data_IF_278001551742
#
_entry.id   IF_278001551742
#
_cell.length_a   1.000
_cell.length_b   1.000
_cell.length_c   1.000
_cell.angle_alpha   90.00
_cell.angle_beta   90.00
_cell.angle_gamma   90.00
#
_symmetry.space_group_name_H-M   'P 1'
#
loop_
_entity.id
_entity.type
_entity.pdbx_description
1 polymer ?
#
# COMPACT_ATOMS: atom_id res chain seq x y z
N UNK A 1 3.30 23.20 -2.09
CA UNK A 1 3.05 22.22 -3.73
C UNK A 1 1.71 22.13 -3.74
N UNK A 2 1.18 21.25 -2.69
CA UNK A 2 0.00 20.75 -2.68
C UNK A 2 -1.23 21.55 -3.26
N UNK A 3 -1.56 22.36 -1.94
CA UNK A 3 -2.44 23.20 -1.92
C UNK A 3 -2.59 24.37 -3.21
N UNK A 4 -1.21 24.70 -3.68
CA UNK A 4 -1.04 25.83 -4.89
C UNK A 4 -1.70 24.68 -6.38
N UNK A 5 -1.13 23.79 -5.90
CA UNK A 5 -1.92 22.60 -7.62
C UNK A 5 -3.70 22.21 -7.39
N UNK A 6 -3.71 22.64 -5.86
CA UNK A 6 -5.22 22.61 -6.40
C UNK A 6 -6.10 23.73 -6.57
N UNK A 7 -5.39 24.88 -6.30
CA UNK A 7 -5.76 26.28 -6.65
C UNK A 7 -5.29 27.15 -8.06
N UNK A 8 -4.92 26.06 -9.13
CA UNK A 8 -4.54 26.41 -10.14
C UNK A 8 -5.14 25.70 -11.58
N UNK A 9 -6.18 26.39 -11.34
CA UNK A 9 -6.69 25.55 -12.93
C UNK A 9 -6.47 25.57 -14.19
N UNK A 10 -5.40 25.59 -14.55
CA UNK A 10 -4.12 25.50 -15.86
C UNK A 10 -3.96 24.56 -15.84
N UNK A 11 -3.36 23.87 -14.65
CA UNK A 11 -2.25 22.73 -14.49
C UNK A 11 -3.60 21.51 -13.61
N UNK A 12 -4.63 21.63 -13.03
CA UNK A 12 -5.28 20.50 -13.03
C UNK A 12 -6.98 21.32 -13.21
N UNK A 13 -7.90 20.81 -13.73
CA UNK A 13 -9.20 20.96 -14.31
C UNK A 13 -10.41 20.75 -13.02
N UNK A 14 -9.76 19.80 -12.20
CA UNK A 14 -10.70 19.36 -11.14
C UNK A 14 -10.71 20.65 -9.83
N UNK A 15 -12.05 20.17 -9.11
CA UNK A 15 -12.00 20.81 -7.66
C UNK A 15 -11.21 19.77 -7.24
N UNK A 16 -10.38 20.31 -6.32
CA UNK A 16 -9.44 19.45 -5.30
C UNK A 16 -7.59 19.50 -5.76
N UNK A 17 -6.87 18.70 -4.89
CA UNK A 17 -5.92 18.68 -4.95
C UNK A 17 -5.53 17.91 -6.29
N UNK A 18 -4.73 18.07 -7.22
CA UNK A 18 -3.80 16.77 -8.19
C UNK A 18 -3.41 15.78 -7.64
N UNK A 19 -4.23 14.40 -8.22
CA UNK A 19 -3.56 12.95 -7.18
C UNK A 19 -1.93 12.98 -7.22
N UNK A 20 -1.52 13.41 -8.48
CA UNK A 20 -0.17 12.94 -8.47
C UNK A 20 0.59 13.83 -7.27
N UNK A 21 0.24 14.77 -7.05
CA UNK A 21 0.89 15.92 -5.81
C UNK A 21 0.66 15.32 -4.68
N UNK A 22 -0.86 14.98 -4.31
CA UNK A 22 -1.19 13.94 -3.61
C UNK A 22 -0.10 12.69 -2.97
N UNK A 23 0.05 12.25 -3.84
CA UNK A 23 0.40 10.70 -4.06
C UNK A 23 1.85 10.87 -3.38
N UNK A 24 2.72 11.99 -4.49
CA UNK A 24 4.22 12.28 -4.29
C UNK A 24 3.98 13.22 -2.59
N UNK A 25 3.20 13.66 -1.96
CA UNK A 25 3.42 13.86 -1.05
C UNK A 25 3.42 12.39 0.12
N UNK A 26 2.65 11.93 -0.13
CA UNK A 26 2.45 10.84 0.92
C UNK A 26 3.38 9.97 0.70
N UNK A 27 4.21 9.71 -0.43
CA UNK A 27 5.42 8.90 -0.74
C UNK A 27 6.69 9.71 -0.18
N UNK A 28 6.73 10.75 -0.40
CA UNK A 28 7.80 11.44 0.56
C UNK A 28 7.99 11.53 2.16
N UNK A 29 6.65 11.72 2.32
CA UNK A 29 6.60 11.37 4.27
C UNK A 29 6.45 9.94 4.24
N UNK A 30 5.98 9.15 3.91
CA UNK A 30 6.64 7.66 3.99
C UNK A 30 7.84 7.00 3.81
N UNK A 31 8.45 8.01 3.34
CA UNK A 31 9.93 7.39 2.67
C UNK A 31 10.25 8.15 4.33
N UNK A 32 10.31 9.62 4.56
CA UNK A 32 10.95 9.35 5.20
C UNK A 32 10.49 9.13 6.83
N UNK A 33 9.19 8.68 7.10
CA UNK A 33 8.68 7.75 8.58
C UNK A 33 9.85 6.86 8.24
N UNK A 34 9.81 5.95 7.03
CA UNK A 34 10.27 4.94 7.21
C UNK A 34 12.01 4.74 7.15
N UNK A 35 12.61 5.49 7.08
CA UNK A 35 14.13 6.00 7.50
C UNK A 35 14.57 6.06 8.44
N UNK A 36 13.76 6.92 9.20
CA UNK A 36 13.73 7.22 10.59
C UNK A 36 13.49 6.02 11.79
N UNK A 37 12.47 5.35 11.27
CA UNK A 37 12.09 4.03 12.18
C UNK A 37 12.86 2.64 11.86
N UNK A 38 13.69 2.99 10.97
CA UNK A 38 14.65 2.19 10.26
C UNK A 38 15.42 2.44 11.07
N UNK A 39 16.31 3.40 11.33
CA UNK A 39 17.57 4.30 11.98
C UNK A 39 17.46 3.70 13.33
N UNK A 40 16.04 4.27 13.93
CA UNK A 40 15.84 3.73 15.47
C UNK A 40 16.00 2.24 15.22
N UNK A 41 15.24 1.17 14.79
CA UNK A 41 15.07 0.18 14.92
C UNK A 41 16.43 -0.77 14.86
N UNK A 42 17.31 0.02 14.11
CA UNK A 42 18.86 0.07 14.12
C UNK A 42 20.02 -0.40 15.36
N UNK A 43 19.89 1.23 15.87
CA UNK A 43 20.36 1.67 16.74
C UNK A 43 20.24 0.51 18.28
N UNK A 44 18.28 0.49 18.20
CA UNK A 44 17.63 -0.25 19.17
C UNK A 44 18.05 -1.23 19.16
N UNK A 45 18.26 -2.32 18.53
CA UNK A 45 18.02 -4.10 17.62
C UNK A 45 19.34 -3.90 16.93
N UNK A 46 20.34 -3.79 17.21
CA UNK A 46 21.60 -4.65 16.26
C UNK A 46 21.16 -5.84 16.13
N UNK A 47 21.42 -6.14 14.53
CA UNK A 47 21.45 -6.88 13.90
C UNK A 47 22.64 -8.05 13.89
N UNK A 48 22.83 -9.38 14.65
CA UNK A 48 23.75 -10.45 14.91
C UNK A 48 24.02 -11.06 13.87
N UNK A 49 23.51 -11.30 12.99
CA UNK A 49 23.22 -12.55 11.81
C UNK A 49 22.05 -11.94 10.80
N UNK A 50 22.77 -11.77 9.35
CA UNK A 50 22.22 -11.67 8.66
C UNK A 50 22.04 -12.61 7.37
N UNK A 51 20.64 -12.86 7.58
CA UNK A 51 20.29 -14.06 6.53
C UNK A 51 19.54 -12.89 5.20
N UNK A 52 19.83 -13.32 3.90
CA UNK A 52 19.96 -12.77 3.35
C UNK A 52 18.74 -12.56 2.92
N UNK A 53 18.18 -14.27 2.23
CA UNK A 53 17.06 -14.40 1.95
C UNK A 53 15.83 -13.27 2.45
N UNK A 54 15.70 -13.97 4.08
CA UNK A 54 15.23 -13.47 4.59
C UNK A 54 14.31 -11.84 5.00
N UNK A 55 15.58 -11.09 4.07
CA UNK A 55 16.13 -10.24 4.09
C UNK A 55 15.00 -9.12 2.83
N UNK A 56 15.59 -10.18 2.62
CA UNK A 56 14.70 -9.62 0.78
C UNK A 56 13.31 -9.65 0.47
N UNK A 57 13.14 -11.52 1.31
CA UNK A 57 11.22 -10.94 1.05
C UNK A 57 10.74 -9.96 2.03
N UNK A 58 11.24 -9.79 3.35
CA UNK A 58 10.69 -8.67 3.88
C UNK A 58 10.91 -7.41 3.17
N UNK A 59 11.78 -6.90 2.47
CA UNK A 59 12.17 -5.73 1.84
C UNK A 59 10.59 -5.89 0.94
N UNK A 60 10.76 -7.24 0.08
CA UNK A 60 9.83 -7.23 -1.07
C UNK A 60 7.93 -6.74 -0.45
N UNK A 61 7.99 -7.45 0.65
CA UNK A 61 6.38 -6.97 1.40
C UNK A 61 5.96 -5.58 1.65
N UNK A 62 7.60 -5.22 2.04
CA UNK A 62 7.78 -3.08 2.23
C UNK A 62 7.32 -2.90 1.04
N UNK A 63 7.92 -3.19 -0.08
CA UNK A 63 7.53 -2.13 -1.48
C UNK A 63 6.32 -2.48 -1.68
N UNK A 64 5.47 -3.97 -1.56
CA UNK A 64 4.29 -3.64 -2.24
C UNK A 64 3.37 -3.03 -0.88
N UNK A 65 3.55 -3.17 0.07
CA UNK A 65 2.92 -2.47 0.87
C UNK A 65 2.68 -0.83 1.01
N UNK A 66 4.01 -0.30 0.41
CA UNK A 66 4.45 0.75 0.04
C UNK A 66 3.54 1.33 -0.81
N UNK A 67 3.43 0.50 -2.45
CA UNK A 67 2.85 0.37 -3.72
C UNK A 67 1.23 0.40 -3.55
N UNK A 68 0.72 -0.28 -2.21
CA UNK A 68 -0.45 -0.31 -2.01
C UNK A 68 -1.00 0.71 -1.66
N UNK A 69 -0.18 1.49 -0.36
CA UNK A 69 -0.51 3.22 0.13
C UNK A 69 -0.61 4.29 -1.39
N UNK A 70 0.59 4.19 -2.07
CA UNK A 70 0.62 5.10 -2.92
C UNK A 70 -0.27 4.53 -4.45
N UNK A 71 -0.87 3.71 -4.65
CA UNK A 71 -2.06 3.59 -5.35
C UNK A 71 -3.37 3.84 -4.64
N UNK A 72 -3.68 3.60 -3.42
CA UNK A 72 -4.72 4.27 -2.42
C UNK A 72 -4.80 5.64 -2.99
N UNK A 73 -3.78 6.78 -2.64
CA UNK A 73 -3.61 7.78 -2.45
C UNK A 73 -3.64 8.57 -4.03
N UNK A 74 -3.42 7.82 -4.92
CA UNK A 74 -3.38 8.33 -6.66
C UNK A 74 -5.59 7.83 -6.86
N UNK A 75 -5.86 6.68 -6.27
CA UNK A 75 -7.36 6.62 -6.18
C UNK A 75 -8.26 7.75 -5.74
N UNK A 76 -7.60 7.97 -4.62
CA UNK A 76 -8.44 8.71 -3.54
C UNK A 76 -8.09 9.97 -4.36
N UNK A 77 -7.55 10.44 -4.63
CA UNK A 77 -7.06 12.34 -5.84
C UNK A 77 -7.82 12.09 -7.07
N UNK A 78 -8.49 10.93 -7.49
CA UNK A 78 -9.37 10.55 -8.67
C UNK A 78 -10.41 10.35 -8.15
N UNK A 79 -11.28 10.47 -6.98
CA UNK A 79 -12.74 10.40 -6.27
C UNK A 79 -13.22 9.11 -6.49
N UNK A 80 -12.00 7.94 -6.57
CA UNK A 80 -12.08 6.93 -7.16
C UNK A 80 -12.92 5.90 -6.26
N UNK A 81 -13.09 5.81 -5.09
CA UNK A 81 -13.94 5.19 -3.99
C UNK A 81 -15.97 5.57 -4.80
N UNK A 82 -16.02 6.87 -5.56
CA UNK A 82 -17.24 7.14 -6.04
C UNK A 82 -17.35 6.62 -7.24
N UNK A 83 -16.48 5.66 -7.52
CA UNK A 83 -16.70 4.49 -9.54
C UNK A 83 -17.96 3.84 -9.06
N UNK A 84 -18.01 2.58 -7.80
CA UNK A 84 -18.34 1.46 -7.45
C UNK A 84 -18.03 1.40 -5.97
N UNK A 85 -19.40 0.63 -5.15
CA UNK A 85 -19.74 0.08 -4.29
C UNK A 85 -19.66 -1.21 -4.18
N UNK A 86 -19.45 -1.86 -5.49
CA UNK A 86 -19.55 -3.46 -5.38
C UNK A 86 -18.71 -4.02 -5.43
N UNK A 87 -18.62 -5.14 -4.45
CA UNK A 87 -17.47 -5.97 -4.58
C UNK A 87 -17.57 -7.05 -4.91
N UNK A 88 -17.20 -8.38 -5.37
CA UNK A 88 -15.41 -7.90 -5.77
C UNK A 88 -15.68 -7.35 -7.18
N UNK A 89 -16.79 -7.30 -7.85
CA UNK A 89 -16.79 -6.53 -9.13
C UNK A 89 -16.69 -4.96 -9.50
N UNK A 90 -16.57 -4.27 -10.30
CA UNK A 90 -16.64 -3.05 -11.05
C UNK A 90 -18.05 -2.71 -11.73
N UNK A 91 -18.78 -2.30 -11.35
CA UNK A 91 -20.19 -2.18 -12.06
C UNK A 91 -20.75 -3.07 -12.92
N UNK A 92 -20.26 -4.96 -12.60
CA UNK A 92 -20.80 -5.91 -13.03
C UNK A 92 -19.75 -6.71 -13.68
N UNK A 93 -18.63 -6.05 -13.75
CA UNK A 93 -17.36 -6.58 -14.85
C UNK A 93 -16.23 -6.70 -13.73
N UNK A 94 -15.73 -8.27 -14.14
CA UNK A 94 -14.34 -7.99 -13.10
C UNK A 94 -13.09 -6.82 -13.18
N UNK A 95 -13.06 -6.94 -14.45
CA UNK A 95 -12.19 -5.90 -15.08
C UNK A 95 -12.93 -5.06 -16.25
N UNK A 96 -13.48 -3.82 -15.79
CA UNK A 96 -13.72 -3.12 -16.97
C UNK A 96 -13.09 -2.81 -17.95
N UNK A 97 -13.69 -2.98 -19.46
CA UNK A 97 -12.93 -2.34 -20.54
C UNK A 97 -12.23 -0.77 -20.13
N UNK A 98 -12.79 -0.47 -19.86
CA UNK A 98 -12.24 1.21 -19.80
C UNK A 98 -10.76 1.01 -18.92
N UNK A 99 -10.88 -0.02 -18.33
CA UNK A 99 -9.29 -0.20 -17.58
C UNK A 99 -8.09 -0.48 -18.05
N UNK A 100 -7.52 0.77 -18.89
CA UNK A 100 -6.37 1.24 -19.98
C UNK A 100 -5.23 1.48 -18.29
N UNK A 101 -4.07 0.45 -18.38
CA UNK A 101 -3.00 0.83 -17.42
C UNK A 101 -2.20 2.06 -17.76
N UNK A 102 -3.52 2.64 -16.95
CA UNK A 102 -2.16 4.12 -16.18
C UNK A 102 -2.42 4.56 -15.00
N UNK A 103 -1.81 5.88 -14.72
CA UNK A 103 -1.76 6.14 -13.40
C UNK A 103 -2.86 7.09 -13.10
N UNK A 104 -3.77 7.50 -14.45
CA UNK A 104 -4.69 8.44 -14.36
C UNK A 104 -6.10 7.90 -14.52
N UNK A 105 -6.02 6.21 -14.57
CA UNK A 105 -7.20 5.43 -15.05
C UNK A 105 -7.60 5.30 -13.36
N UNK A 106 -8.64 5.74 -13.18
CA UNK A 106 -9.83 5.33 -11.90
C UNK A 106 -10.13 4.09 -11.43
N UNK A 107 -10.47 3.02 -13.07
CA UNK A 107 -10.63 1.75 -12.65
C UNK A 107 -9.82 1.13 -12.79
N UNK A 108 -8.69 1.22 -13.37
CA UNK A 108 -7.41 0.70 -13.34
C UNK A 108 -6.78 0.46 -11.98
N UNK A 109 -6.66 2.15 -11.47
CA UNK A 109 -6.62 2.03 -9.99
C UNK A 109 -6.75 1.65 -8.99
N UNK A 110 -8.51 1.32 -9.16
CA UNK A 110 -9.67 0.88 -8.36
C UNK A 110 -9.56 -0.83 -8.58
N UNK A 111 -8.98 -1.34 -9.72
CA UNK A 111 -8.79 -2.68 -9.72
C UNK A 111 -7.82 -3.38 -8.81
N UNK A 112 -6.34 -2.60 -9.16
CA UNK A 112 -5.14 -2.45 -8.77
C UNK A 112 -5.19 -2.23 -7.07
N UNK A 113 -5.74 -1.35 -6.65
CA UNK A 113 -5.63 -1.17 -5.05
C UNK A 113 -6.39 -2.20 -4.12
N UNK A 114 -7.59 -2.90 -5.21
CA UNK A 114 -8.31 -3.92 -4.54
C UNK A 114 -8.17 -5.39 -4.14
N UNK A 115 -6.68 -5.63 -5.80
CA UNK A 115 -6.53 -7.01 -5.66
C UNK A 115 -5.19 -7.18 -4.96
N UNK A 116 -4.48 -6.12 -4.94
CA UNK A 116 -3.50 -6.08 -4.56
C UNK A 116 -2.97 -6.39 -2.91
N UNK A 117 -3.92 -6.06 -1.76
CA UNK A 117 -3.70 -6.64 -0.93
C UNK A 117 -3.93 -8.23 -0.74
N UNK A 118 -4.75 -9.22 -1.44
CA UNK A 118 -4.72 -9.94 -1.64
C UNK A 118 -3.86 -11.03 -1.49
N UNK A 119 -2.59 -10.34 -2.80
CA UNK A 119 -1.35 -10.82 -3.06
C UNK A 119 -0.70 -10.33 -1.99
N UNK A 120 -0.72 -9.43 -1.28
CA UNK A 120 0.30 -8.92 -0.24
C UNK A 120 -0.02 -10.19 0.94
N UNK A 121 -0.81 -10.42 1.39
CA UNK A 121 -1.53 -11.16 2.18
C UNK A 121 -0.90 -12.37 2.07
N UNK A 122 -1.11 -13.22 0.72
CA UNK A 122 -0.37 -14.09 0.42
C UNK A 122 0.87 -14.67 0.63
N UNK A 123 1.55 -13.23 0.04
CA UNK A 123 2.94 -13.03 -0.05
C UNK A 123 3.90 -13.21 2.13
N UNK A 124 2.47 -12.79 2.57
CA UNK A 124 2.91 -12.42 3.87
C UNK A 124 2.71 -13.85 4.74
N UNK A 125 1.87 -14.20 4.63
CA UNK A 125 1.12 -15.82 5.02
C UNK A 125 2.43 -16.79 4.94
N UNK A 126 2.87 -17.08 3.35
CA UNK A 126 4.48 -17.88 3.10
C UNK A 126 5.51 -17.26 3.76
N UNK A 127 5.73 -16.31 3.92
CA UNK A 127 6.87 -15.83 4.23
C UNK A 127 6.72 -15.86 6.07
N UNK A 128 5.77 -16.08 6.77
CA UNK A 128 5.79 -16.16 7.77
C UNK A 128 6.11 -18.23 8.31
N UNK A 129 5.31 -18.75 7.25
CA UNK A 129 5.56 -20.05 7.33
C UNK A 129 6.95 -20.41 6.71
N UNK A 130 8.28 -19.94 6.61
CA UNK A 130 9.61 -19.63 6.31
C UNK A 130 10.20 -19.17 7.19
N UNK A 131 9.80 -18.40 7.93
CA UNK A 131 10.70 -17.40 9.37
C UNK A 131 10.23 -18.03 10.76
N UNK A 132 9.04 -18.65 10.84
CA UNK A 132 8.23 -19.42 11.62
C UNK A 132 8.84 -19.79 12.92
N UNK A 133 10.10 -20.89 12.60
CA UNK A 133 11.04 -21.87 13.50
C UNK A 133 12.14 -20.60 14.12
N UNK A 134 12.42 -19.66 13.21
CA UNK A 134 13.27 -18.77 13.93
C UNK A 134 12.77 -17.87 14.84
N UNK A 135 11.82 -17.49 14.97
CA UNK A 135 10.69 -16.36 15.73
C UNK A 135 10.42 -17.09 17.20
N UNK A 136 10.70 -15.75 18.09
CA UNK A 136 10.32 -16.24 19.43
C UNK A 136 8.87 -16.18 19.64
N UNK A 137 8.71 -16.71 20.72
CA UNK A 137 6.70 -16.21 20.89
C UNK A 137 6.60 -15.29 20.98
N UNK A 138 6.82 -14.01 21.14
CA UNK A 138 7.18 -12.86 21.08
C UNK A 138 6.89 -11.93 19.69
N UNK A 139 7.82 -12.47 19.22
CA UNK A 139 7.24 -12.46 17.65
C UNK A 139 6.41 -13.15 16.34
N UNK A 140 6.04 -14.47 16.67
CA UNK A 140 4.95 -14.93 16.64
C UNK A 140 3.68 -14.12 16.28
N UNK A 141 3.58 -13.73 18.06
CA UNK A 141 2.32 -13.25 18.70
C UNK A 141 2.37 -11.63 17.68
N UNK A 142 3.53 -11.38 17.76
CA UNK A 142 3.40 -9.55 17.02
C UNK A 142 3.52 -9.81 15.64
N UNK A 143 3.91 -11.14 14.91
CA UNK A 143 3.65 -11.11 13.32
C UNK A 143 1.88 -11.42 13.31
N UNK A 144 1.46 -12.40 14.21
CA UNK A 144 -0.12 -12.70 14.15
C UNK A 144 -0.82 -11.63 14.39
N UNK A 145 -0.21 -10.53 15.35
CA UNK A 145 -1.53 -8.95 15.13
C UNK A 145 -1.22 -8.47 13.88
N UNK A 146 0.27 -8.32 13.47
CA UNK A 146 0.26 -7.57 12.55
C UNK A 146 -0.86 -7.80 11.19
N UNK A 147 -1.11 -9.57 10.97
CA UNK A 147 -1.63 -10.20 10.14
C UNK A 147 -3.24 -9.81 10.32
N UNK A 148 -3.55 -10.02 11.35
CA UNK A 148 -5.19 -9.75 12.00
C UNK A 148 -5.31 -8.21 11.72
N UNK A 149 -4.63 -7.29 11.66
CA UNK A 149 -4.85 -5.91 11.45
C UNK A 149 -4.90 -5.79 9.91
N UNK A 150 -4.44 -6.41 9.18
CA UNK A 150 -4.00 -5.96 8.06
C UNK A 150 -5.24 -6.57 7.30
N UNK A 151 -6.47 -7.64 8.09
CA UNK A 151 -7.31 -8.34 7.41
C UNK A 151 -8.45 -7.24 7.95
N UNK A 152 -8.36 -6.88 8.90
CA UNK A 152 -9.38 -5.77 9.58
C UNK A 152 -8.88 -4.57 8.40
N UNK A 153 -7.92 -4.20 8.08
CA UNK A 153 -8.14 -2.92 6.85
C UNK A 153 -8.45 -3.30 5.50
N UNK A 154 -8.48 -4.52 4.99
CA UNK A 154 -9.07 -4.84 4.28
C UNK A 154 -10.44 -5.10 3.91
N UNK A 155 -10.90 -5.34 5.19
CA UNK A 155 -12.55 -5.55 5.42
C UNK A 155 -13.06 -3.90 5.58
N UNK A 156 -12.40 -3.41 5.52
CA UNK A 156 -12.66 -1.93 6.34
C UNK A 156 -12.49 -1.19 4.63
N UNK A 157 -11.40 -1.47 3.78
CA UNK A 157 -11.56 -1.44 2.68
C UNK A 157 -12.19 -1.32 1.48
N UNK A 158 -13.21 -2.71 1.67
CA UNK A 158 -14.11 -3.22 0.86
C UNK A 158 -15.19 -2.64 0.74
#
# INVERSE_FOLDING_TARGET
MMVKSGLNMKTYNGIGVSHYWLSLHLFLALTTYSIVLWQYLRIKYPVITKDRNKMNYGFLIYLMIFAQIILGALLSGLDGGLITSNFPDINGEFYPEQSLVSLSNQYFLHFAHRWLPFLIMLICIFFYNKVKSDLNQRQKGLFLILLFIFIIQMILGI
#
